data_IF_973709846176
#
_entry.id   IF_973709846176
#
_cell.length_a   1.000
_cell.length_b   1.000
_cell.length_c   1.000
_cell.angle_alpha   90.00
_cell.angle_beta   90.00
_cell.angle_gamma   90.00
#
_symmetry.space_group_name_H-M   'P 1'
#
loop_
_entity.id
_entity.type
_entity.pdbx_description
1 polymer ?
#
# COMPACT_ATOMS: atom_id res chain seq x y z
N UNK A 1 -24.28 6.04 5.72
CA UNK A 1 -23.51 4.93 5.54
C UNK A 1 -21.75 4.79 5.58
N UNK A 2 -21.33 5.86 5.55
CA UNK A 2 -20.23 6.44 5.82
C UNK A 2 -19.66 6.24 7.30
N UNK A 3 -20.52 6.54 7.52
CA UNK A 3 -20.25 7.31 9.38
C UNK A 3 -20.09 5.75 10.13
N UNK A 4 -21.20 5.20 9.82
CA UNK A 4 -21.69 3.79 10.03
C UNK A 4 -20.84 2.80 9.91
N UNK A 5 -20.31 2.60 8.45
CA UNK A 5 -18.70 1.99 8.34
C UNK A 5 -17.68 2.41 9.32
N UNK A 6 -17.11 3.56 10.15
CA UNK A 6 -16.60 3.74 10.74
C UNK A 6 -17.07 3.55 12.13
N UNK A 7 -17.96 3.59 12.55
CA UNK A 7 -18.08 3.16 14.09
C UNK A 7 -18.28 1.73 13.74
N UNK A 8 -18.79 0.89 12.85
CA UNK A 8 -18.51 -0.52 12.62
C UNK A 8 -17.30 -1.18 12.76
N UNK A 9 -16.27 -0.35 11.80
CA UNK A 9 -15.20 -0.73 11.75
C UNK A 9 -14.58 -0.33 13.11
N UNK A 10 -14.13 0.64 13.57
CA UNK A 10 -13.64 0.63 15.02
C UNK A 10 -13.77 -0.19 16.30
N UNK A 11 -15.32 -0.27 16.15
CA UNK A 11 -15.93 -1.80 16.97
C UNK A 11 -14.93 -3.14 16.59
N UNK A 12 -15.06 -3.73 15.45
CA UNK A 12 -14.36 -4.85 15.34
C UNK A 12 -12.90 -5.21 15.17
N UNK A 13 -12.29 -3.45 14.97
CA UNK A 13 -11.08 -3.59 14.60
C UNK A 13 -10.56 -3.55 16.96
N UNK A 14 -11.20 -2.79 17.35
CA UNK A 14 -11.26 -2.78 19.15
C UNK A 14 -11.05 -4.31 19.58
N UNK A 15 -12.31 -4.48 19.39
CA UNK A 15 -12.61 -6.22 19.69
C UNK A 15 -11.78 -7.00 19.44
N UNK A 16 -11.51 -7.05 17.96
CA UNK A 16 -10.80 -8.16 17.47
C UNK A 16 -9.52 -8.07 17.96
N UNK A 17 -8.64 -7.16 18.26
CA UNK A 17 -7.13 -6.88 19.16
C UNK A 17 -7.38 -7.47 20.65
N UNK A 18 -8.53 -7.08 21.19
CA UNK A 18 -8.60 -7.64 22.51
C UNK A 18 -8.83 -8.86 22.30
N UNK A 19 -9.33 -9.66 21.60
CA UNK A 19 -9.68 -10.88 21.72
C UNK A 19 -8.38 -11.81 21.31
N UNK A 20 -7.47 -10.84 20.50
CA UNK A 20 -6.22 -11.39 20.13
C UNK A 20 -4.95 -11.44 21.44
N UNK A 21 -5.32 -10.48 21.30
CA UNK A 21 -4.12 -10.11 22.69
C UNK A 21 -4.29 -11.36 24.21
N UNK A 22 -5.77 -11.89 24.20
CA UNK A 22 -6.03 -12.10 25.73
C UNK A 22 -6.05 -14.09 24.69
N UNK A 23 -6.30 -13.96 23.60
CA UNK A 23 -6.20 -15.63 23.33
C UNK A 23 -4.28 -16.09 23.17
N UNK A 24 -3.65 -14.92 22.45
CA UNK A 24 -2.09 -15.49 22.68
C UNK A 24 -1.40 -15.19 24.06
N UNK A 25 -2.08 -14.30 25.25
CA UNK A 25 -1.60 -14.74 26.35
C UNK A 25 -1.71 -15.94 27.10
N UNK A 26 -2.99 -16.51 26.73
CA UNK A 26 -3.42 -17.92 27.05
C UNK A 26 -2.27 -19.33 25.87
N UNK A 27 -1.88 -18.65 25.08
CA UNK A 27 -1.04 -19.77 24.30
C UNK A 27 -2.19 -20.32 23.47
N UNK A 28 -3.05 -19.76 23.24
CA UNK A 28 -4.16 -20.88 21.89
C UNK A 28 -3.97 -20.65 20.86
N UNK A 29 -3.09 -19.53 20.18
CA UNK A 29 -2.98 -19.01 19.02
C UNK A 29 -1.32 -18.90 18.43
N UNK A 30 -0.54 -19.45 18.07
CA UNK A 30 0.80 -19.12 16.76
C UNK A 30 0.55 -17.52 15.88
N UNK A 31 2.07 -17.77 15.81
CA UNK A 31 2.21 -16.31 15.18
C UNK A 31 1.26 -15.96 13.57
N UNK A 32 1.51 -17.67 12.90
CA UNK A 32 0.95 -17.91 11.85
C UNK A 32 -0.36 -18.00 11.70
N UNK A 33 -1.34 -17.92 12.62
CA UNK A 33 -3.05 -17.64 13.02
C UNK A 33 -3.14 -16.41 12.97
N UNK A 34 -2.64 -15.34 13.48
CA UNK A 34 -2.81 -14.05 13.02
C UNK A 34 -3.18 -13.96 12.22
N UNK A 35 -2.37 -13.87 11.20
CA UNK A 35 -2.55 -13.43 9.15
C UNK A 35 -3.92 -13.76 9.25
N UNK A 36 -4.05 -15.40 9.56
CA UNK A 36 -5.25 -16.50 8.57
C UNK A 36 -6.51 -15.47 9.82
N UNK A 37 -6.66 -15.08 11.18
CA UNK A 37 -7.65 -14.87 11.63
C UNK A 37 -7.62 -13.44 11.09
N UNK A 38 -6.26 -11.92 10.63
CA UNK A 38 -7.12 -10.80 10.08
C UNK A 38 -7.28 -10.69 8.78
N UNK A 39 -7.42 -12.48 8.28
CA UNK A 39 -7.98 -12.22 6.89
C UNK A 39 -9.28 -12.29 7.18
N UNK A 40 -9.74 -13.52 7.83
CA UNK A 40 -10.90 -14.74 7.77
C UNK A 40 -12.05 -13.09 8.91
N UNK A 41 -11.27 -12.04 9.75
CA UNK A 41 -11.86 -11.01 9.77
C UNK A 41 -12.80 -9.94 8.84
N UNK A 42 -11.43 -9.56 8.16
CA UNK A 42 -11.68 -8.75 6.51
C UNK A 42 -12.82 -9.67 5.94
N UNK A 43 -12.85 -10.93 5.38
CA UNK A 43 -14.16 -11.69 5.09
C UNK A 43 -15.02 -11.19 5.46
N UNK A 44 -15.13 -11.38 6.89
CA UNK A 44 -16.07 -11.61 7.63
C UNK A 44 -17.26 -9.60 8.24
N UNK A 45 -16.24 -9.09 8.23
CA UNK A 45 -16.82 -7.29 7.89
C UNK A 45 -17.19 -7.27 6.85
N UNK A 46 -16.29 -7.63 6.00
CA UNK A 46 -17.43 -7.57 4.26
C UNK A 46 -18.53 -7.87 3.74
N UNK A 47 -19.23 -9.36 4.44
CA UNK A 47 -20.16 -9.85 4.35
C UNK A 47 -21.36 -9.71 5.84
N UNK A 48 -20.52 -8.81 6.38
CA UNK A 48 -21.95 -8.16 7.91
C UNK A 48 -22.27 -6.81 7.15
N UNK A 49 -20.69 -6.20 7.20
CA UNK A 49 -21.24 -4.79 6.28
C UNK A 49 -22.34 -4.51 4.93
N UNK A 50 -21.77 -5.30 4.37
CA UNK A 50 -22.63 -5.22 2.67
C UNK A 50 -24.13 -5.50 2.96
N UNK A 51 -24.16 -6.90 4.22
CA UNK A 51 -25.52 -7.35 4.34
C UNK A 51 -26.64 -6.30 4.85
N UNK A 52 -25.86 -4.99 5.91
CA UNK A 52 -26.19 -3.93 6.35
C UNK A 52 -26.49 -2.77 5.06
N UNK A 53 -26.04 -2.84 3.97
CA UNK A 53 -25.96 -1.65 2.56
C UNK A 53 -25.01 -0.74 3.35
N UNK A 54 -23.79 -0.76 4.08
CA UNK A 54 -22.79 0.15 3.97
C UNK A 54 -21.52 -0.14 3.55
N UNK A 55 -20.61 1.03 3.19
CA UNK A 55 -19.44 0.62 2.43
C UNK A 55 -18.60 -0.18 2.99
N UNK A 56 -18.10 -1.23 2.48
CA UNK A 56 -17.88 -2.60 3.19
C UNK A 56 -16.06 -2.56 3.11
N UNK A 57 -15.70 -1.47 2.49
CA UNK A 57 -14.05 -1.04 2.19
C UNK A 57 -13.89 -0.03 3.03
N UNK A 58 -14.52 0.86 3.20
CA UNK A 58 -14.41 1.95 4.10
C UNK A 58 -14.36 1.27 6.01
N UNK A 59 -15.14 -0.04 5.82
CA UNK A 59 -15.32 -0.78 7.31
C UNK A 59 -14.53 -1.48 7.33
N UNK A 60 -13.73 -2.06 6.89
CA UNK A 60 -12.37 -2.96 6.54
C UNK A 60 -10.98 -2.01 7.08
N UNK A 61 -11.50 -1.23 6.48
CA UNK A 61 -9.60 -0.25 6.36
C UNK A 61 -9.67 0.24 7.91
N UNK A 62 -10.48 1.02 8.00
CA UNK A 62 -10.91 1.10 9.55
C UNK A 62 -10.90 0.18 10.85
N UNK A 63 -11.80 -0.65 10.65
CA UNK A 63 -10.86 -2.12 11.45
C UNK A 63 -9.45 -2.33 11.38
N UNK A 64 -8.78 -2.46 10.57
CA UNK A 64 -7.54 -2.78 10.41
C UNK A 64 -6.60 -1.51 11.06
N UNK A 65 -7.15 -0.36 10.57
CA UNK A 65 -6.06 1.04 10.93
C UNK A 65 -6.71 0.58 12.54
N UNK A 66 -7.88 0.14 13.23
CA UNK A 66 -7.91 0.10 14.43
C UNK A 66 -7.39 -0.98 15.56
N UNK A 67 -7.37 -2.12 14.27
CA UNK A 67 -6.83 -3.29 15.07
C UNK A 67 -5.44 -3.64 15.04
N UNK A 68 -4.37 -2.62 14.34
CA UNK A 68 -3.12 -2.54 14.37
C UNK A 68 -2.70 -1.29 14.74
N UNK A 69 -3.57 -0.45 16.06
CA UNK A 69 -3.31 0.80 16.52
C UNK A 69 -2.06 0.99 17.70
N UNK A 70 -2.21 -0.60 18.27
CA UNK A 70 -0.54 -0.97 19.10
C UNK A 70 0.38 -1.26 18.47
N UNK A 71 1.48 -1.11 18.41
CA UNK A 71 2.61 -1.57 17.45
C UNK A 71 2.34 -3.06 18.25
N UNK A 72 2.16 -3.63 18.75
CA UNK A 72 2.04 -4.80 19.22
C UNK A 72 1.71 -6.12 18.52
N UNK A 73 0.32 -5.36 17.25
CA UNK A 73 0.14 -6.91 16.48
C UNK A 73 1.69 -6.82 14.94
N UNK A 74 2.47 -5.65 15.42
CA UNK A 74 3.35 -5.89 14.35
C UNK A 74 4.81 -6.68 14.84
N UNK A 75 4.75 -5.94 16.35
CA UNK A 75 5.84 -6.61 17.16
C UNK A 75 5.53 -8.55 17.03
N UNK A 76 4.35 -8.83 17.29
CA UNK A 76 4.21 -10.36 17.60
C UNK A 76 4.22 -11.03 16.25
N UNK A 77 3.66 -10.31 14.69
CA UNK A 77 3.84 -10.70 13.52
C UNK A 77 5.32 -10.60 13.27
N UNK A 78 6.43 -10.02 13.69
CA UNK A 78 7.77 -9.83 13.91
C UNK A 78 8.71 -11.04 13.47
N UNK A 79 9.03 -11.50 11.66
CA UNK A 79 9.79 -12.70 11.42
C UNK A 79 8.94 -13.47 11.29
N UNK A 80 7.26 -13.38 11.06
CA UNK A 80 6.47 -14.08 10.23
C UNK A 80 6.14 -13.59 9.01
N UNK A 81 7.06 -14.50 7.61
CA UNK A 81 7.47 -14.53 6.20
C UNK A 81 6.23 -14.43 5.60
N UNK A 82 4.47 -15.31 6.58
CA UNK A 82 3.40 -15.46 5.77
C UNK A 82 2.59 -14.09 5.07
N UNK A 83 3.00 -13.39 5.24
CA UNK A 83 2.19 -12.67 4.78
C UNK A 83 2.85 -11.59 3.75
N UNK A 84 4.26 -12.07 3.87
CA UNK A 84 4.85 -11.13 2.45
C UNK A 84 4.58 -12.64 1.40
N UNK A 85 4.87 -13.39 1.54
CA UNK A 85 4.16 -14.73 0.29
C UNK A 85 3.17 -14.85 0.22
N UNK A 86 1.93 -14.45 1.20
CA UNK A 86 0.42 -13.47 0.35
C UNK A 86 0.70 -13.16 -0.07
N UNK A 87 1.31 -11.66 0.29
CA UNK A 87 0.83 -10.50 -0.65
C UNK A 87 1.21 -10.75 -2.02
N UNK A 88 2.74 -11.34 -1.80
CA UNK A 88 3.19 -11.68 -3.18
C UNK A 88 2.50 -12.74 -4.03
N UNK A 89 1.96 -13.84 -3.63
CA UNK A 89 0.90 -14.31 -4.61
C UNK A 89 -0.49 -13.59 -4.92
N UNK A 90 -1.06 -12.84 -4.45
CA UNK A 90 -2.23 -12.61 -4.68
C UNK A 90 -1.89 -10.75 -5.39
N UNK A 91 -0.21 -10.39 -5.06
CA UNK A 91 -0.33 -9.31 -5.97
C UNK A 91 0.03 -9.64 -7.64
N UNK A 92 0.81 -11.27 -8.01
CA UNK A 92 1.39 -11.78 -8.87
C UNK A 92 -0.20 -12.14 -9.28
N UNK A 93 -1.09 -12.70 -8.69
CA UNK A 93 -2.33 -13.41 -9.69
C UNK A 93 -3.34 -12.36 -9.70
N UNK A 94 -3.41 -11.47 -8.97
CA UNK A 94 -3.72 -10.27 -9.42
C UNK A 94 -3.68 -9.17 -11.12
N UNK A 95 -2.12 -9.40 -10.93
CA UNK A 95 -1.76 -8.17 -11.76
C UNK A 95 -1.49 -9.54 -13.32
N UNK A 96 -1.35 -10.77 -13.12
CA UNK A 96 -1.64 -11.57 -14.26
C UNK A 96 -3.04 -11.53 -15.04
N UNK A 97 -3.91 -11.77 -14.18
CA UNK A 97 -5.26 -11.76 -13.77
C UNK A 97 -5.64 -10.29 -14.92
N UNK A 98 -5.16 -8.93 -14.24
CA UNK A 98 -5.67 -7.86 -14.82
C UNK A 98 -5.22 -7.55 -16.58
N UNK A 99 -3.54 -8.37 -16.32
CA UNK A 99 -3.10 -8.09 -18.41
C UNK A 99 -3.96 -8.95 -18.67
N UNK A 100 -4.46 -10.24 -18.80
CA UNK A 100 -4.94 -10.82 -19.52
C UNK A 100 -6.46 -10.69 -19.52
N UNK A 101 -7.72 -9.24 -18.99
CA UNK A 101 -8.60 -8.94 -19.21
C UNK A 101 -8.33 -7.23 -19.83
N UNK A 102 -7.00 -6.81 -19.92
CA UNK A 102 -6.95 -5.57 -20.79
C UNK A 102 -7.54 -5.38 -22.24
N UNK A 103 -8.60 -4.84 -22.51
CA UNK A 103 -9.05 -4.44 -23.78
C UNK A 103 -8.31 -3.61 -24.86
N UNK A 104 -6.83 -4.29 -25.11
CA UNK A 104 -6.18 -3.65 -26.29
C UNK A 104 -6.11 -3.10 -27.12
N UNK A 105 -7.08 -3.91 -27.82
CA UNK A 105 -7.72 -3.26 -29.39
C UNK A 105 -8.68 -2.06 -28.98
N UNK A 106 -9.47 -1.97 -27.79
CA UNK A 106 -9.81 -0.63 -27.88
C UNK A 106 -9.10 0.60 -27.22
N UNK A 107 -7.68 0.31 -26.84
CA UNK A 107 -6.86 1.15 -26.78
C UNK A 107 -6.19 2.08 -27.79
N UNK A 108 -6.28 0.73 -28.44
CA UNK A 108 -5.38 1.26 -29.98
C UNK A 108 -5.86 2.69 -30.68
N UNK A 109 -7.60 2.25 -30.44
CA UNK A 109 -8.05 3.59 -31.03
C UNK A 109 -8.12 4.76 -30.65
N UNK A 110 -7.88 5.25 -29.32
CA UNK A 110 -7.45 6.25 -28.12
C UNK A 110 -6.16 6.21 -27.76
N UNK A 111 -5.40 5.49 -28.01
CA UNK A 111 -3.95 5.66 -27.24
C UNK A 111 -3.66 6.95 -26.91
N UNK A 112 -3.82 7.77 -28.05
CA UNK A 112 -3.13 9.12 -27.58
C UNK A 112 -3.60 9.77 -26.47
N UNK A 113 -4.99 9.97 -26.53
CA UNK A 113 -5.34 10.75 -25.37
C UNK A 113 -5.48 10.14 -24.26
N UNK A 114 -5.60 8.34 -24.24
CA UNK A 114 -4.99 7.71 -23.28
C UNK A 114 -4.00 7.92 -22.22
N UNK A 115 -2.90 8.19 -22.85
CA UNK A 115 -1.59 8.37 -22.45
C UNK A 115 -1.57 9.72 -21.91
N UNK A 116 -2.20 11.06 -23.08
CA UNK A 116 -2.10 12.41 -22.27
C UNK A 116 -2.79 12.58 -20.85
N UNK A 117 -4.03 11.29 -20.73
CA UNK A 117 -5.03 11.95 -20.30
C UNK A 117 -4.27 11.03 -18.64
N UNK A 118 -3.45 9.67 -18.97
CA UNK A 118 -2.80 9.16 -17.89
C UNK A 118 -2.05 9.86 -17.41
N UNK A 119 -0.88 10.71 -18.24
CA UNK A 119 -0.09 12.01 -17.66
C UNK A 119 -0.56 12.69 -16.95
N UNK A 120 -1.71 13.43 -17.20
CA UNK A 120 -1.94 14.78 -16.79
C UNK A 120 -2.90 14.16 -15.14
N UNK A 121 -3.36 12.62 -15.31
CA UNK A 121 -4.12 12.71 -13.73
C UNK A 121 -2.69 11.87 -12.88
N UNK A 122 -2.09 11.14 -13.22
CA UNK A 122 -0.32 10.63 -12.58
C UNK A 122 0.14 12.06 -12.17
N UNK A 123 0.45 13.21 -12.30
CA UNK A 123 0.88 14.40 -12.52
C UNK A 123 0.00 15.36 -11.01
N UNK A 124 -1.28 15.68 -11.46
CA UNK A 124 -2.42 16.64 -11.13
C UNK A 124 -3.15 15.78 -10.27
N UNK A 125 -3.19 14.75 -10.00
CA UNK A 125 -4.66 14.15 -9.15
C UNK A 125 -3.90 14.20 -7.61
N UNK A 126 -2.74 14.34 -7.23
CA UNK A 126 -1.91 14.18 -5.67
C UNK A 126 -1.04 15.48 -5.41
N UNK A 127 0.04 15.69 -6.69
CA UNK A 127 1.16 16.16 -6.24
C UNK A 127 0.61 17.84 -5.61
N UNK A 128 -0.03 18.44 -6.92
CA UNK A 128 -0.42 19.69 -6.52
C UNK A 128 -1.02 19.85 -5.35
N UNK A 129 -2.03 19.00 -4.49
CA UNK A 129 -2.58 19.04 -3.31
C UNK A 129 -1.66 18.94 -2.35
N UNK A 130 -0.72 17.68 -2.18
CA UNK A 130 0.34 17.55 -1.28
C UNK A 130 1.24 18.54 -1.12
N UNK A 131 1.73 19.83 -2.52
CA UNK A 131 2.41 20.71 -2.76
C UNK A 131 1.83 21.72 -1.42
N UNK A 132 0.51 22.25 -1.70
CA UNK A 132 -0.42 22.82 -1.80
C UNK A 132 -0.47 23.07 0.42
N UNK A 133 -0.51 21.70 0.31
CA UNK A 133 -1.48 21.50 1.81
C UNK A 133 0.42 21.12 2.64
N UNK A 134 1.60 20.71 2.24
CA UNK A 134 2.64 21.07 2.44
C UNK A 134 2.93 21.53 3.85
N UNK A 135 2.83 22.89 3.21
CA UNK A 135 2.63 24.26 3.87
C UNK A 135 2.45 24.23 5.12
N UNK A 136 1.28 23.22 5.36
CA UNK A 136 0.44 23.23 7.06
C UNK A 136 1.19 21.59 7.60
N UNK A 137 1.67 21.05 7.06
CA UNK A 137 2.72 19.90 7.63
C UNK A 137 3.57 19.91 7.87
N UNK A 138 3.50 19.81 9.53
CA UNK A 138 5.23 20.09 10.54
C UNK A 138 5.91 18.82 10.05
N UNK A 139 5.42 17.97 9.98
CA UNK A 139 6.82 16.79 9.22
C UNK A 139 6.81 16.45 7.91
N UNK A 140 6.56 17.52 7.52
CA UNK A 140 7.23 17.62 6.08
C UNK A 140 7.90 19.00 6.10
N UNK A 141 9.14 18.57 5.97
CA UNK A 141 10.45 19.64 5.90
C UNK A 141 10.71 20.30 5.20
N UNK A 142 10.99 19.32 4.05
CA UNK A 142 11.27 20.12 2.58
C UNK A 142 10.38 19.94 1.00
N UNK A 143 10.75 20.62 0.12
CA UNK A 143 10.23 20.34 -0.61
C UNK A 143 10.32 19.14 -1.42
N UNK A 144 11.52 18.16 -1.49
CA UNK A 144 11.76 17.15 -1.76
C UNK A 144 10.62 16.04 -1.28
N UNK A 145 10.71 15.86 0.16
CA UNK A 145 9.58 15.39 0.97
C UNK A 145 8.01 15.43 0.51
N UNK A 146 7.66 16.48 0.43
CA UNK A 146 6.38 17.04 -0.39
C UNK A 146 6.20 16.47 -1.90
N UNK A 147 7.22 16.27 -2.33
CA UNK A 147 6.60 16.11 -3.98
C UNK A 147 7.33 14.45 -4.13
N UNK A 148 8.00 13.92 -2.93
CA UNK A 148 8.30 12.30 -3.02
C UNK A 148 6.85 12.05 -2.01
N UNK A 149 6.23 12.57 -1.37
CA UNK A 149 4.58 12.16 -0.50
C UNK A 149 3.86 12.34 -2.14
N UNK A 150 3.85 13.34 -2.68
CA UNK A 150 2.97 13.84 -3.48
C UNK A 150 2.72 12.67 -4.69
N UNK A 151 4.51 12.55 -4.97
CA UNK A 151 4.38 11.06 -5.93
C UNK A 151 4.34 10.02 -6.13
N UNK A 152 4.67 9.27 -4.86
CA UNK A 152 4.13 7.71 -4.12
C UNK A 152 2.76 8.19 -3.90
N UNK A 153 1.87 7.55 -4.79
CA UNK A 153 0.70 7.63 -4.38
C UNK A 153 -0.01 6.84 -5.60
N UNK A 154 0.58 5.29 -5.70
CA UNK A 154 0.22 4.89 -7.17
C UNK A 154 -1.56 4.26 -7.09
N UNK A 155 -1.95 4.31 -8.60
CA UNK A 155 -3.24 4.00 -8.32
C UNK A 155 -3.56 2.67 -8.73
N UNK A 156 -4.09 1.73 -7.76
CA UNK A 156 -4.11 0.62 -7.87
C UNK A 156 -5.24 -0.24 -7.92
N UNK A 157 -5.56 -1.38 -7.69
CA UNK A 157 -6.80 -2.63 -7.22
C UNK A 157 -8.49 -2.01 -6.86
N UNK A 158 -7.77 -0.99 -6.05
CA UNK A 158 -9.49 -0.54 -6.19
C UNK A 158 -10.27 0.44 -7.06
N UNK A 159 -9.32 1.43 -7.72
CA UNK A 159 -9.97 1.87 -8.57
C UNK A 159 -10.53 0.82 -9.95
N UNK A 160 -9.73 -0.06 -10.22
CA UNK A 160 -10.30 -1.33 -11.22
C UNK A 160 -11.84 -1.84 -10.28
N UNK A 161 -11.62 -2.09 -9.36
CA UNK A 161 -13.45 -2.03 -8.34
C UNK A 161 -14.05 -1.31 -8.26
N UNK A 162 -14.13 0.10 -8.10
CA UNK A 162 -14.82 0.68 -8.66
C UNK A 162 -15.38 0.98 -10.02
N UNK A 163 -14.56 1.12 -10.94
CA UNK A 163 -14.83 0.94 -12.59
C UNK A 163 -15.65 -0.09 -12.91
N UNK A 164 -15.76 -1.50 -12.75
CA UNK A 164 -16.15 -2.56 -13.03
C UNK A 164 -17.56 -1.96 -12.34
N UNK A 165 -17.98 -1.67 -11.21
CA UNK A 165 -19.50 -1.18 -10.23
C UNK A 165 -19.63 -0.02 -11.34
N UNK A 166 -19.35 0.88 -11.85
CA UNK A 166 -19.47 1.79 -12.19
C UNK A 166 -19.94 1.31 -13.93
N UNK A 167 -19.45 0.18 -14.22
CA UNK A 167 -19.81 -0.69 -15.89
C UNK A 167 -21.14 -1.18 -15.35
N UNK A 168 -20.84 -1.54 -14.38
CA UNK A 168 -22.17 -2.56 -14.09
C UNK A 168 -23.64 -1.25 -13.55
N UNK A 169 -23.31 -0.12 -13.00
CA UNK A 169 -24.65 0.42 -12.86
C UNK A 169 -24.82 0.98 -14.17
N UNK A 170 -23.83 1.48 -14.86
CA UNK A 170 -23.99 2.60 -15.60
C UNK A 170 -24.35 1.90 -17.20
N UNK A 171 -23.92 0.75 -17.24
CA UNK A 171 -24.17 -0.13 -18.75
C UNK A 171 -22.94 0.38 -19.73
N UNK A 172 -22.20 0.98 -19.24
CA UNK A 172 -20.80 1.53 -20.38
C UNK A 172 -19.56 1.18 -19.96
N UNK A 173 -18.57 0.56 -20.69
CA UNK A 173 -17.59 -0.18 -20.55
C UNK A 173 -16.67 0.92 -21.12
N UNK A 174 -16.83 2.30 -21.69
CA UNK A 174 -15.40 3.36 -21.24
C UNK A 174 -14.80 3.43 -19.74
N UNK A 175 -15.57 3.15 -18.95
CA UNK A 175 -15.45 3.41 -17.81
C UNK A 175 -14.03 2.81 -16.83
N UNK A 176 -14.34 1.49 -17.55
CA UNK A 176 -13.48 0.39 -17.45
C UNK A 176 -12.04 0.71 -17.88
N UNK A 177 -12.11 0.72 -19.15
CA UNK A 177 -11.05 0.99 -20.27
C UNK A 177 -10.63 2.11 -20.23
N UNK A 178 -11.02 3.41 -19.15
CA UNK A 178 -9.99 4.15 -19.01
C UNK A 178 -9.66 4.11 -17.76
N UNK A 179 -9.82 3.76 -16.33
CA UNK A 179 -9.73 3.63 -15.40
C UNK A 179 -8.67 2.51 -15.28
N UNK A 180 -8.74 1.31 -16.04
CA UNK A 180 -7.49 0.02 -15.87
C UNK A 180 -6.37 0.54 -16.81
N UNK A 181 -6.55 1.54 -17.82
CA UNK A 181 -5.18 2.08 -18.52
C UNK A 181 -4.68 3.12 -17.53
N UNK A 182 -5.37 3.44 -16.79
CA UNK A 182 -4.88 4.46 -15.64
C UNK A 182 -3.90 3.81 -14.66
N UNK A 183 -4.39 2.63 -14.51
CA UNK A 183 -4.19 1.84 -13.30
C UNK A 183 -2.98 0.95 -13.96
N UNK A 184 -2.61 1.12 -15.23
CA UNK A 184 -1.61 -0.10 -16.20
C UNK A 184 -0.49 0.81 -16.00
N UNK A 185 -1.07 2.30 -16.62
CA UNK A 185 0.45 3.54 -16.51
C UNK A 185 0.68 3.88 -15.52
N UNK A 186 -0.02 3.71 -14.16
CA UNK A 186 0.35 4.07 -12.99
C UNK A 186 1.88 3.06 -12.65
N UNK A 187 1.01 2.00 -12.74
CA UNK A 187 1.85 0.55 -11.64
C UNK A 187 3.07 0.69 -12.40
N UNK A 188 3.55 0.82 -13.95
CA UNK A 188 4.37 0.72 -14.63
C UNK A 188 5.36 2.11 -14.40
N UNK A 189 4.60 3.07 -14.00
CA UNK A 189 5.41 4.67 -13.85
C UNK A 189 6.24 4.78 -12.55
N UNK A 190 4.83 4.61 -11.79
CA UNK A 190 5.07 4.20 -10.25
C UNK A 190 6.32 2.87 -9.70
N UNK A 191 6.18 1.56 -10.24
CA UNK A 191 7.13 0.46 -10.28
C UNK A 191 8.02 0.64 -10.64
N UNK A 192 8.31 1.66 -11.97
CA UNK A 192 9.95 1.77 -12.45
C UNK A 192 10.56 2.68 -11.86
N UNK A 193 10.21 3.66 -10.85
CA UNK A 193 10.35 5.00 -10.65
C UNK A 193 11.03 4.43 -9.37
N UNK A 194 10.46 3.84 -8.38
CA UNK A 194 11.02 2.69 -7.23
C UNK A 194 12.72 2.64 -7.08
N UNK A 195 13.25 1.56 -8.03
CA UNK A 195 14.33 1.18 -7.69
C UNK A 195 15.00 2.10 -8.03
N UNK A 196 14.64 3.35 -9.44
CA UNK A 196 15.60 4.40 -9.59
C UNK A 196 16.01 5.26 -8.60
N UNK A 197 14.76 5.74 -7.92
CA UNK A 197 15.15 6.58 -6.54
C UNK A 197 16.24 5.82 -5.93
N UNK A 198 16.04 4.68 -5.81
CA UNK A 198 17.05 3.84 -4.60
C UNK A 198 18.29 4.32 -4.98
N UNK A 199 18.82 4.13 -6.43
CA UNK A 199 20.08 4.14 -7.19
C UNK A 199 20.66 5.30 -7.01
N UNK A 200 20.03 6.60 -7.30
CA UNK A 200 20.37 7.84 -6.90
C UNK A 200 20.22 8.48 -5.42
N UNK A 201 19.69 7.78 -3.84
CA UNK A 201 20.36 7.96 -2.82
C UNK A 201 21.60 7.10 -3.01
N UNK A 202 21.70 5.87 -3.17
CA UNK A 202 23.27 5.37 -2.88
C UNK A 202 24.13 6.58 -4.10
N UNK A 203 24.25 6.82 -4.57
CA UNK A 203 24.66 7.26 -6.08
C UNK A 203 25.08 8.71 -5.04
N UNK A 204 24.36 9.73 -3.84
CA UNK A 204 23.99 11.00 -3.48
C UNK A 204 25.57 10.33 -1.94
N UNK A 205 25.03 8.72 -1.94
CA UNK A 205 26.31 8.73 -0.33
C UNK A 205 27.29 8.40 -0.46
N UNK A 206 28.09 7.55 -2.02
CA UNK A 206 28.99 7.48 -1.89
C UNK A 206 29.99 9.12 -2.37
N UNK A 207 29.16 9.72 -2.90
CA UNK A 207 29.45 11.35 -3.20
C UNK A 207 29.44 12.12 -2.03
N UNK A 208 28.78 12.11 -0.45
CA UNK A 208 29.34 12.69 0.75
C UNK A 208 30.09 11.60 1.59
N UNK A 209 30.26 10.23 1.62
CA UNK A 209 31.66 9.80 2.13
C UNK A 209 32.79 10.67 1.81
N UNK A 210 32.92 10.99 0.76
CA UNK A 210 34.23 11.74 0.20
C UNK A 210 34.01 13.44 0.79
N UNK A 211 33.34 13.68 1.20
CA UNK A 211 33.00 15.19 2.14
C UNK A 211 33.26 14.83 3.72
N UNK A 212 33.61 15.62 4.34
CA UNK A 212 34.37 15.60 5.50
C UNK A 212 32.76 15.79 6.58
N UNK A 213 31.83 16.56 6.04
CA UNK A 213 30.80 17.05 6.67
C UNK A 213 29.79 16.29 6.96
N UNK A 214 28.98 16.26 8.04
CA UNK A 214 27.74 15.41 8.22
C UNK A 214 26.50 15.85 7.60
N UNK A 215 25.98 15.38 6.38
CA UNK A 215 24.48 15.85 5.71
C UNK A 215 23.17 15.42 6.74
N UNK A 216 22.96 16.22 7.57
CA UNK A 216 21.33 15.73 8.45
C UNK A 216 20.30 15.39 7.57
N UNK A 217 20.63 15.15 6.04
CA UNK A 217 19.50 14.77 4.89
C UNK A 217 19.81 12.81 5.17
N UNK A 218 21.00 12.78 5.41
CA UNK A 218 21.17 11.07 4.99
C UNK A 218 20.57 10.51 6.38
N UNK A 219 20.72 10.84 7.67
CA UNK A 219 20.76 10.16 8.91
C UNK A 219 19.19 10.13 8.98
N UNK A 220 18.44 10.94 8.24
CA UNK A 220 16.98 10.65 9.07
C UNK A 220 16.30 9.96 7.46
N UNK A 221 16.60 9.91 5.95
CA UNK A 221 16.21 9.15 5.55
C UNK A 221 16.12 7.54 5.62
N UNK A 222 17.87 7.05 6.06
CA UNK A 222 18.60 5.89 7.00
C UNK A 222 17.32 5.36 8.00
N UNK A 223 16.61 6.50 9.10
CA UNK A 223 15.75 5.93 9.49
C UNK A 223 15.07 5.61 9.35
N UNK A 224 13.79 6.36 8.10
CA UNK A 224 13.38 5.49 7.40
C UNK A 224 13.36 4.46 6.54
N UNK A 225 14.53 4.08 6.38
CA UNK A 225 14.54 3.01 5.28
C UNK A 225 15.29 2.09 6.26
N UNK A 226 15.75 2.04 7.58
CA UNK A 226 16.28 1.22 8.44
C UNK A 226 15.17 0.55 8.43
N UNK A 227 13.68 1.05 8.81
CA UNK A 227 12.47 0.82 9.60
C UNK A 227 11.83 -0.78 8.34
N UNK A 228 12.47 -0.07 6.36
CA UNK A 228 12.11 -0.91 6.01
C UNK A 228 13.04 -2.06 5.21
N UNK A 229 14.28 -1.97 5.65
CA UNK A 229 15.31 -2.65 5.59
C UNK A 229 15.58 -3.85 6.80
N UNK A 230 15.41 -3.31 7.70
CA UNK A 230 15.16 -4.08 9.27
C UNK A 230 14.63 -5.32 9.35
N UNK A 231 13.72 -5.33 7.95
CA UNK A 231 12.49 -6.86 7.82
C UNK A 231 13.09 -7.44 6.43
N UNK A 232 13.73 -7.26 5.73
CA UNK A 232 14.43 -7.60 4.37
C UNK A 232 15.61 -7.87 4.44
N UNK A 233 16.54 -8.50 5.50
CA UNK A 233 17.75 -8.62 5.86
C UNK A 233 17.82 -9.62 7.35
N UNK A 234 17.30 -9.95 7.97
CA UNK A 234 18.43 -11.33 8.60
C UNK A 234 18.61 -12.49 7.88
N UNK A 235 19.87 -12.77 7.14
CA UNK A 235 20.32 -13.34 7.07
C UNK A 235 21.30 -13.53 8.19
N UNK A 236 20.85 -14.94 8.77
CA UNK A 236 21.62 -15.25 10.02
C UNK A 236 23.17 -15.40 9.55
N UNK A 237 24.29 -14.64 9.72
CA UNK A 237 25.75 -14.33 9.54
C UNK A 237 26.32 -15.42 10.56
N UNK A 238 26.02 -16.28 11.44
CA UNK A 238 26.84 -16.78 12.63
C UNK A 238 26.77 -18.38 12.10
N UNK A 239 27.36 -18.73 11.56
CA UNK A 239 27.53 -19.90 10.52
C UNK A 239 29.22 -19.68 9.95
N UNK A 240 30.35 -19.52 10.43
CA UNK A 240 31.48 -19.76 10.59
C UNK A 240 32.15 -21.08 10.49
N UNK A 241 32.02 -22.15 9.48
CA UNK A 241 33.35 -22.95 10.09
C UNK A 241 34.17 -23.09 10.83
N UNK A 242 33.72 -24.31 11.39
CA UNK A 242 34.62 -24.83 12.28
C UNK A 242 34.84 -26.64 12.44
N UNK A 243 36.10 -26.66 11.25
CA UNK A 243 36.20 -28.16 11.04
C UNK A 243 35.56 -28.99 10.45
#
# INVERSE_FOLDING_TARGET
QVFISIVIGVMYGWVSRKVLQFSQGHHLIDKESFLVFSMALAFHIIGVVKLLGCNELMAVFVAGVTFAWDDWFVEETEGSNLQEVVDFIFNMSFFVFLGTVLPWAKYAEIISRLIMLSCCILLFRRLPFVMLISKYMHDLKTVKEAIFLGWFGPIGVGAILYSTLAVIMLQDEKYYNIASFIVLSSVIIHGATVPLFHLTLIRSRTRSEGALWPNPFVGRFDRYMSVSVSSEVDIDEDNEILV
#
